data_IF_369433961194
#
_entry.id   IF_369433961194
#
_cell.length_a   1.000
_cell.length_b   1.000
_cell.length_c   1.000
_cell.angle_alpha   90.00
_cell.angle_beta   90.00
_cell.angle_gamma   90.00
#
_symmetry.space_group_name_H-M   'P 1'
#
loop_
_entity.id
_entity.type
_entity.pdbx_description
1 polymer ?
#
# COMPACT_ATOMS: atom_id res chain seq x y z
N UNK A 1 -11.99 -8.22 -7.07
CA UNK A 1 -12.42 -7.02 -5.89
C UNK A 1 -11.13 -6.23 -6.13
N UNK A 2 -9.93 -6.61 -6.27
CA UNK A 2 -8.81 -5.79 -5.61
C UNK A 2 -8.57 -4.81 -6.43
N UNK A 3 -8.98 -4.45 -8.12
CA UNK A 3 -8.67 -3.99 -8.98
C UNK A 3 -9.38 -2.36 -8.79
N UNK A 4 -10.43 -2.61 -7.95
CA UNK A 4 -11.19 -1.07 -7.37
C UNK A 4 -10.39 -0.62 -6.18
N UNK A 5 -9.98 -1.30 -5.24
CA UNK A 5 -8.85 -0.96 -4.17
C UNK A 5 -7.56 -0.22 -4.95
N UNK A 6 -6.98 -1.03 -5.93
CA UNK A 6 -5.86 -0.50 -6.38
C UNK A 6 -6.08 0.76 -7.07
N UNK A 7 -7.13 0.85 -7.69
CA UNK A 7 -7.40 2.40 -8.73
C UNK A 7 -8.24 3.45 -7.69
N UNK A 8 -8.41 3.31 -6.83
CA UNK A 8 -8.63 4.16 -5.45
C UNK A 8 -7.67 4.75 -4.95
N UNK A 9 -6.99 3.50 -4.30
CA UNK A 9 -5.14 4.30 -3.94
C UNK A 9 -4.74 4.95 -4.86
N UNK A 10 -4.39 4.58 -6.01
CA UNK A 10 -3.97 5.40 -7.50
C UNK A 10 -4.82 6.72 -7.46
N UNK A 11 -5.74 6.52 -7.59
CA UNK A 11 -6.33 7.92 -7.52
C UNK A 11 -5.75 8.97 -6.35
N UNK A 12 -5.52 8.89 -5.44
CA UNK A 12 -5.15 9.73 -4.29
C UNK A 12 -3.86 9.73 -3.79
N UNK A 13 -3.02 8.83 -4.95
CA UNK A 13 -1.34 8.83 -4.74
C UNK A 13 -1.32 9.99 -6.44
N UNK A 14 -1.82 9.89 -7.71
CA UNK A 14 -1.59 10.27 -8.71
C UNK A 14 -1.59 12.02 -8.71
N UNK A 15 -2.25 12.87 -7.60
CA UNK A 15 -1.91 14.26 -7.78
C UNK A 15 0.01 14.42 -6.70
N UNK A 16 0.24 13.13 -6.31
CA UNK A 16 1.80 13.34 -5.74
C UNK A 16 2.98 12.79 -6.72
N UNK A 17 2.13 12.66 -7.88
CA UNK A 17 2.92 12.55 -9.03
C UNK A 17 3.32 10.71 -9.18
N UNK A 18 2.56 9.89 -8.19
CA UNK A 18 2.82 8.43 -8.47
C UNK A 18 1.48 7.95 -9.53
N UNK A 19 2.44 7.03 -10.79
CA UNK A 19 2.25 6.37 -11.54
C UNK A 19 1.64 4.81 -11.39
N UNK A 20 0.74 4.77 -11.78
CA UNK A 20 0.18 2.97 -11.72
C UNK A 20 1.31 2.25 -11.48
N UNK A 21 2.62 2.20 -12.48
CA UNK A 21 3.97 1.29 -11.94
C UNK A 21 4.03 1.55 -10.34
N UNK A 22 4.74 2.76 -10.20
CA UNK A 22 5.08 3.45 -8.92
C UNK A 22 4.59 3.11 -7.30
N UNK A 23 2.81 3.35 -7.84
CA UNK A 23 1.72 2.66 -6.87
C UNK A 23 2.05 1.15 -6.48
N UNK A 24 2.34 0.42 -7.58
CA UNK A 24 2.60 -1.31 -7.40
C UNK A 24 3.77 -1.14 -6.69
N UNK A 25 5.06 -0.60 -6.41
CA UNK A 25 5.72 -1.08 -6.01
C UNK A 25 5.93 -0.18 -4.76
N UNK A 26 5.22 0.91 -4.60
CA UNK A 26 4.60 1.36 -3.39
C UNK A 26 4.40 0.42 -2.34
N UNK A 27 3.00 -0.09 -2.62
CA UNK A 27 2.17 -1.28 -2.01
C UNK A 27 3.19 -2.87 -1.80
N UNK A 28 3.78 -3.22 -2.38
CA UNK A 28 5.13 -4.09 -2.20
C UNK A 28 5.92 -3.44 -0.81
N UNK A 29 6.00 -2.47 -1.42
CA UNK A 29 7.38 -2.00 -0.08
C UNK A 29 6.55 -1.73 1.18
N UNK A 30 5.00 -1.50 1.22
CA UNK A 30 4.73 -1.34 2.14
C UNK A 30 4.13 -2.54 2.88
N UNK A 31 4.03 -3.27 1.98
CA UNK A 31 3.55 -4.98 2.55
C UNK A 31 5.02 -5.67 3.50
N UNK A 32 6.24 -5.30 2.84
CA UNK A 32 7.38 -5.85 3.89
C UNK A 32 7.43 -4.87 4.71
N UNK A 33 6.70 -3.91 5.07
CA UNK A 33 7.02 -3.16 5.94
C UNK A 33 5.81 -3.82 7.29
N UNK A 34 4.46 -3.77 6.54
CA UNK A 34 3.50 -4.42 7.19
C UNK A 34 3.41 -5.98 7.58
N UNK A 35 4.40 -6.58 7.33
CA UNK A 35 4.54 -7.68 7.67
C UNK A 35 5.28 -7.69 8.99
N UNK A 36 6.25 -7.22 8.85
CA UNK A 36 7.09 -6.35 10.19
C UNK A 36 6.51 -5.89 11.24
N UNK A 37 5.41 -4.65 11.03
CA UNK A 37 4.87 -3.62 11.91
C UNK A 37 3.14 -3.85 11.41
N UNK A 38 2.39 -4.77 11.68
CA UNK A 38 1.11 -4.74 11.00
C UNK A 38 -0.02 -3.58 11.56
N UNK A 39 0.16 -3.10 12.94
CA UNK A 39 -0.15 -2.31 13.24
C UNK A 39 0.57 -0.29 13.36
N UNK A 40 0.96 -0.29 11.92
CA UNK A 40 1.62 0.92 11.83
C UNK A 40 1.11 2.14 11.70
N UNK A 41 1.28 3.47 12.29
CA UNK A 41 0.83 4.81 12.20
C UNK A 41 1.27 5.24 10.22
N UNK A 42 0.23 5.88 10.04
CA UNK A 42 0.40 6.44 8.86
C UNK A 42 1.56 7.35 8.36
N UNK A 43 2.04 7.94 9.76
CA UNK A 43 2.92 8.84 9.62
C UNK A 43 3.95 7.96 9.71
N UNK A 44 4.12 7.12 10.56
CA UNK A 44 5.35 5.97 10.71
C UNK A 44 5.72 5.15 9.41
N UNK A 45 4.77 4.70 8.44
CA UNK A 45 4.60 4.39 7.29
C UNK A 45 5.28 5.11 6.45
N UNK A 46 4.64 6.62 6.31
CA UNK A 46 4.91 7.40 5.80
C UNK A 46 6.68 7.81 5.80
N UNK A 47 7.37 8.18 6.81
CA UNK A 47 8.59 8.40 7.14
C UNK A 47 9.10 6.52 6.69
N UNK A 48 8.72 5.66 6.75
CA UNK A 48 9.45 4.44 6.23
C UNK A 48 9.80 4.46 4.64
N UNK A 49 8.39 4.82 3.93
CA UNK A 49 8.58 4.66 2.74
C UNK A 49 9.63 6.02 1.72
N UNK A 50 9.36 6.97 2.40
CA UNK A 50 10.40 8.48 2.59
C UNK A 50 12.00 7.80 2.33
N UNK A 51 12.45 6.64 3.81
CA UNK A 51 13.56 6.17 3.73
C UNK A 51 14.04 5.05 2.56
N UNK A 52 13.11 4.48 2.23
CA UNK A 52 13.09 3.69 0.67
C UNK A 52 13.48 4.32 -0.39
N UNK A 53 13.31 6.01 -0.61
CA UNK A 53 13.05 6.90 -1.77
C UNK A 53 12.16 7.49 -2.37
N UNK A 54 10.68 7.22 -1.86
CA UNK A 54 9.31 7.64 -1.73
C UNK A 54 9.12 8.91 -1.41
N UNK A 55 10.55 9.84 -1.60
CA UNK A 55 10.82 11.26 -0.93
C UNK A 55 9.17 11.90 -1.81
N UNK A 56 8.21 12.80 -0.88
CA UNK A 56 7.17 13.68 -1.34
C UNK A 56 5.79 12.43 -1.42
N UNK A 57 6.17 11.23 -0.67
CA UNK A 57 4.34 10.76 -0.62
C UNK A 57 4.08 10.72 0.78
N UNK A 58 3.01 10.96 0.88
CA UNK A 58 2.43 11.22 1.81
C UNK A 58 0.77 10.17 2.20
N UNK A 59 1.13 9.29 2.95
CA UNK A 59 -0.25 8.41 3.25
C UNK A 59 -0.85 8.97 4.57
N UNK A 60 -2.09 9.35 3.92
CA UNK A 60 -3.03 9.16 4.80
C UNK A 60 -4.00 8.15 5.31
N UNK A 61 -4.54 7.98 6.83
CA UNK A 61 -5.06 6.90 7.36
C UNK A 61 -5.93 6.18 6.16
N UNK A 62 -6.58 6.65 5.22
CA UNK A 62 -7.44 6.10 4.15
C UNK A 62 -6.64 5.64 3.49
N UNK A 63 -5.44 6.09 2.83
CA UNK A 63 -4.79 6.03 1.91
C UNK A 63 -4.24 4.34 2.37
N UNK A 64 -3.34 4.44 4.00
CA UNK A 64 -3.16 3.52 3.93
C UNK A 64 -4.03 1.82 4.74
N UNK A 65 -5.19 2.67 4.79
CA UNK A 65 -6.36 1.43 5.17
C UNK A 65 -6.19 0.99 3.88
N UNK A 66 -6.63 1.82 2.98
CA UNK A 66 -6.91 0.76 1.43
C UNK A 66 -5.52 -0.06 0.63
N UNK A 67 -4.37 0.26 1.03
CA UNK A 67 -3.47 -0.44 1.02
C UNK A 67 -3.46 -1.37 2.02
N UNK A 68 -3.32 -1.86 3.25
CA UNK A 68 -3.62 -2.85 3.68
C UNK A 68 -4.35 -3.70 3.17
N UNK A 69 -5.69 -3.11 3.22
CA UNK A 69 -7.22 -4.31 2.53
C UNK A 69 -6.80 -4.57 1.23
N UNK A 70 -5.78 -4.00 0.32
CA UNK A 70 -5.32 -4.93 -0.87
C UNK A 70 -4.66 -5.82 -0.39
N UNK A 71 -3.24 -5.29 -0.05
CA UNK A 71 -2.44 -6.56 0.90
C UNK A 71 -2.62 -7.99 1.01
N UNK A 72 -4.25 -7.76 2.02
CA UNK A 72 -5.04 -8.42 2.58
C UNK A 72 -5.75 -9.56 1.78
N UNK A 73 -6.02 -8.91 0.67
CA UNK A 73 -6.92 -9.26 -0.12
C UNK A 73 -6.07 -10.15 -1.17
N UNK A 74 -5.23 -9.61 -1.63
CA UNK A 74 -4.06 -10.53 -2.29
C UNK A 74 -3.74 -11.55 -1.65
N UNK A 75 -3.13 -11.58 -0.14
CA UNK A 75 -2.88 -13.03 0.63
C UNK A 75 -3.95 -14.22 0.69
N UNK A 76 -5.21 -13.23 0.70
CA UNK A 76 -5.98 -14.34 0.63
C UNK A 76 -6.42 -15.28 -0.41
N UNK A 77 -5.96 -14.19 -1.46
CA UNK A 77 -6.37 -15.26 -2.42
C UNK A 77 -5.55 -15.93 -3.01
N UNK A 78 -3.84 -16.00 -2.57
CA UNK A 78 -3.38 -16.90 -2.05
C UNK A 78 -3.38 -18.27 -1.08
N UNK A 79 -4.72 -17.78 -0.55
CA UNK A 79 -4.70 -18.86 0.46
C UNK A 79 -6.05 -20.22 0.19
N UNK A 80 -6.45 -20.00 -0.62
CA UNK A 80 -7.23 -21.34 -1.39
C UNK A 80 -7.13 -21.52 -2.72
N UNK A 81 -6.19 -22.81 -2.03
CA UNK A 81 -5.83 -24.12 -3.06
C UNK A 81 -4.73 -24.53 -1.97
N UNK A 82 -5.86 -25.27 -0.92
CA UNK A 82 -5.93 -26.36 -0.18
C UNK A 82 -6.86 -25.85 0.77
N UNK A 83 -8.36 -26.58 0.49
CA UNK A 83 -9.12 -27.52 1.76
C UNK A 83 -10.43 -27.96 0.89
#
# INVERSE_FOLDING_TARGET
MTASLFQRLLERLAPQGVDTEEAAFLIRDLATILESLPAIDPATATGKLNLLGWNGITLDYQSLQLAIALIESEKTTSGNACR
#
